data_IF_265833651994
#
_entry.id   IF_265833651994
#
_cell.length_a   1.000
_cell.length_b   1.000
_cell.length_c   1.000
_cell.angle_alpha   90.00
_cell.angle_beta   90.00
_cell.angle_gamma   90.00
#
_symmetry.space_group_name_H-M   'P 1'
#
loop_
_entity.id
_entity.type
_entity.pdbx_description
1 polymer ?
#
# COMPACT_ATOMS: atom_id res chain seq x y z
N UNK A 1 8.25 -0.64 -15.35
CA UNK A 1 7.35 -1.55 -14.27
C UNK A 1 8.45 -2.80 -14.10
N UNK A 2 8.91 -2.72 -12.71
CA UNK A 2 9.93 -4.23 -12.37
C UNK A 2 8.37 -5.36 -12.30
N UNK A 3 8.68 -6.48 -13.02
CA UNK A 3 7.93 -7.65 -13.11
C UNK A 3 7.63 -8.14 -11.58
N UNK A 4 7.78 -8.12 -10.78
CA UNK A 4 7.92 -8.46 -9.37
C UNK A 4 7.21 -7.53 -8.33
N UNK A 5 7.06 -6.49 -8.77
CA UNK A 5 5.92 -5.33 -8.31
C UNK A 5 4.65 -4.67 -8.67
N UNK A 6 4.28 -4.76 -7.81
CA UNK A 6 2.19 -4.81 -8.05
C UNK A 6 2.23 -3.30 -7.16
N UNK A 7 1.25 -2.16 -7.59
CA UNK A 7 1.02 -1.02 -7.23
C UNK A 7 -0.71 -1.77 -6.85
N UNK A 8 -1.37 -1.16 -6.16
CA UNK A 8 -2.67 -0.89 -6.04
C UNK A 8 -2.80 0.26 -5.08
N UNK A 9 -3.95 1.28 -6.28
CA UNK A 9 -4.61 2.57 -5.06
C UNK A 9 -5.70 2.37 -5.40
N UNK A 10 -6.45 2.99 -4.29
CA UNK A 10 -7.91 2.92 -4.12
C UNK A 10 -8.28 4.01 -3.35
N UNK A 11 -9.79 4.61 -3.02
CA UNK A 11 -10.33 5.20 -2.19
C UNK A 11 -11.44 4.89 -1.52
N UNK A 12 -11.03 4.68 -0.56
CA UNK A 12 -12.05 4.60 0.70
C UNK A 12 -13.59 5.14 0.69
N UNK A 13 -14.47 4.20 0.83
CA UNK A 13 -15.95 5.15 1.05
C UNK A 13 -15.98 6.38 1.56
N UNK A 14 -15.34 6.13 2.68
CA UNK A 14 -15.27 6.84 3.47
C UNK A 14 -14.45 7.94 3.93
N UNK A 15 -13.64 8.11 1.93
CA UNK A 15 -12.62 9.36 1.74
C UNK A 15 -11.52 9.29 1.84
N UNK A 16 -11.03 8.02 2.61
CA UNK A 16 -9.42 7.72 2.96
C UNK A 16 -8.80 7.59 1.70
N UNK A 17 -7.50 7.94 1.34
CA UNK A 17 -7.17 7.17 0.06
C UNK A 17 -5.49 6.21 0.05
N UNK A 18 -5.59 4.83 -0.51
CA UNK A 18 -4.19 4.03 0.36
C UNK A 18 -3.88 3.82 -1.05
N UNK A 19 -2.53 4.02 -1.36
CA UNK A 19 -1.73 3.57 -1.93
C UNK A 19 -0.61 1.90 -1.42
N UNK A 20 -0.83 1.04 -2.55
CA UNK A 20 0.21 -0.23 -1.62
C UNK A 20 1.16 -0.33 -2.79
N UNK A 21 2.26 -0.83 -2.29
CA UNK A 21 3.63 -1.24 -3.47
C UNK A 21 3.81 -2.60 -2.60
N UNK A 22 3.66 -3.57 -2.84
CA UNK A 22 4.00 -5.06 -2.92
C UNK A 22 5.12 -5.35 -3.88
N UNK A 23 6.14 -5.59 -3.11
CA UNK A 23 7.46 -6.18 -3.80
C UNK A 23 7.44 -7.54 -3.35
N UNK A 24 7.22 -8.65 -4.19
CA UNK A 24 7.09 -10.16 -4.31
C UNK A 24 8.50 -10.79 -4.37
N UNK A 25 9.81 -10.45 -5.27
CA UNK A 25 10.88 -10.77 -4.88
C UNK A 25 11.41 -10.02 -3.85
N UNK A 26 10.70 -8.78 -2.56
CA UNK A 26 11.43 -8.78 -1.24
C UNK A 26 10.56 -9.60 -0.57
N UNK A 27 9.21 -9.97 -0.74
CA UNK A 27 8.53 -10.20 -0.06
C UNK A 27 7.94 -9.33 0.85
N UNK A 28 8.18 -7.86 0.97
CA UNK A 28 7.71 -6.82 1.18
C UNK A 28 6.52 -5.96 0.85
N UNK A 29 5.85 -5.43 1.95
CA UNK A 29 4.69 -4.56 1.31
C UNK A 29 5.40 -3.16 1.74
N UNK A 30 4.43 -1.97 1.21
CA UNK A 30 4.72 -0.62 1.67
C UNK A 30 3.53 0.14 1.63
N UNK A 31 2.87 0.67 2.16
CA UNK A 31 1.67 1.62 2.08
C UNK A 31 1.56 2.83 2.44
N UNK A 32 0.88 3.67 1.94
CA UNK A 32 0.79 5.01 2.47
C UNK A 32 -0.60 5.25 2.37
N UNK A 33 -1.12 5.91 3.48
CA UNK A 33 -2.40 6.08 3.23
C UNK A 33 -2.45 7.44 3.72
N UNK A 34 -3.45 8.11 3.49
CA UNK A 34 -3.82 9.58 3.53
C UNK A 34 -5.55 9.46 4.10
N UNK A 35 -5.43 9.79 5.37
CA UNK A 35 -7.30 9.83 5.78
C UNK A 35 -7.88 10.92 5.35
N UNK A 36 -8.65 10.83 5.26
CA UNK A 36 -9.98 12.10 4.57
C UNK A 36 -10.22 13.07 5.43
N UNK A 37 -9.88 13.21 6.73
CA UNK A 37 -9.26 14.30 7.59
C UNK A 37 -8.14 15.08 7.47
N UNK A 38 -7.41 14.34 6.69
CA UNK A 38 -6.00 14.70 6.62
C UNK A 38 -4.96 13.99 7.65
N UNK A 39 -3.75 14.29 7.54
CA UNK A 39 -2.98 13.57 7.66
C UNK A 39 -2.26 12.22 6.85
N UNK A 40 -1.27 12.04 6.99
CA UNK A 40 -0.53 10.92 6.26
C UNK A 40 0.58 9.88 7.13
N UNK A 41 0.37 8.39 6.86
CA UNK A 41 0.70 7.51 7.18
C UNK A 41 1.66 6.75 5.80
N UNK A 42 2.71 6.24 6.55
CA UNK A 42 3.72 5.67 6.05
C UNK A 42 3.50 3.97 6.65
N UNK A 43 3.34 2.84 6.55
CA UNK A 43 3.31 1.38 6.84
C UNK A 43 4.14 0.71 6.23
N UNK A 44 4.81 -0.32 6.76
CA UNK A 44 5.50 -1.11 6.08
C UNK A 44 5.06 -2.79 6.64
N UNK A 45 5.87 -3.84 6.12
CA UNK A 45 5.59 -5.14 6.10
C UNK A 45 6.07 -6.17 5.53
N UNK A 46 5.86 -7.45 6.03
CA UNK A 46 6.13 -7.96 5.31
C UNK A 46 4.92 -9.54 5.17
N UNK A 47 4.99 -9.56 3.46
CA UNK A 47 4.36 -10.30 2.77
C UNK A 47 4.14 -11.46 3.14
N UNK A 48 2.67 -11.95 3.66
CA UNK A 48 3.09 -13.48 4.39
C UNK A 48 1.73 -14.19 3.11
N UNK A 49 2.20 -15.08 2.35
CA UNK A 49 1.01 -15.70 1.60
C UNK A 49 0.45 -16.53 2.37
N UNK A 50 -0.70 -16.79 2.20
CA UNK A 50 -1.82 -17.29 3.44
C UNK A 50 -2.54 -18.47 2.42
#
# INVERSE_FOLDING_TARGET
MRQDVAVLSWRETIGTTVTHVIDLAASRTYATVTPAKGGFLRLEGRLVQV
#
